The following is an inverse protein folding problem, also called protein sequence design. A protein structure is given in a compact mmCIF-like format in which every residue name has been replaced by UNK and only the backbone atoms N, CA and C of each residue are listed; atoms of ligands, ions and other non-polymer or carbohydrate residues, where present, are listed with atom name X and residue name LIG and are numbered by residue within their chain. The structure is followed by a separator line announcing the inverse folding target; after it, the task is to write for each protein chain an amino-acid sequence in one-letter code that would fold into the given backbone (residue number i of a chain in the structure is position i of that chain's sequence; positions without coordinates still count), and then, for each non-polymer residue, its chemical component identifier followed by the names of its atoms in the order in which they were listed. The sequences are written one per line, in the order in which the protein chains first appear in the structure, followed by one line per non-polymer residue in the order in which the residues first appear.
data_IF_240389031372
#
_entry.id   IF_240389031372
#
_cell.length_a   1.000
_cell.length_b   1.000
_cell.length_c   1.000
_cell.angle_alpha   90.00
_cell.angle_beta   90.00
_cell.angle_gamma   90.00
#
_symmetry.space_group_name_H-M   'P 1'
#
loop_
_entity.id
_entity.type
_entity.pdbx_description
1 polymer ?
#
# COMPACT_ATOMS: atom_id res chain seq x y z
N UNK A 1 -11.96 10.75 12.03
CA UNK A 1 -11.34 9.75 13.12
C UNK A 1 -10.73 8.72 11.85
N UNK A 2 -9.47 8.22 12.13
CA UNK A 2 -8.69 7.43 11.49
C UNK A 2 -8.25 6.33 12.06
N UNK A 3 -7.98 4.99 11.67
CA UNK A 3 -7.50 3.93 12.75
C UNK A 3 -6.01 3.64 11.80
N UNK A 4 -5.15 3.74 13.43
CA UNK A 4 -4.07 4.09 13.12
C UNK A 4 -3.16 2.48 13.74
N UNK A 5 -2.02 2.38 13.34
CA UNK A 5 -1.05 1.34 14.03
C UNK A 5 0.14 2.47 14.31
N UNK A 6 0.28 1.86 15.86
CA UNK A 6 1.67 3.28 16.17
C UNK A 6 2.45 2.38 17.18
N UNK A 7 3.65 3.11 17.80
CA UNK A 7 4.04 3.39 18.58
C UNK A 7 3.82 3.89 19.41
N UNK A 8 3.61 4.22 21.05
CA UNK A 8 3.38 5.13 21.91
C UNK A 8 4.47 5.41 22.65
N UNK A 9 5.77 5.75 22.18
CA UNK A 9 7.30 6.45 22.38
C UNK A 9 7.84 5.05 22.12
N UNK A 10 9.47 5.18 22.19
CA UNK A 10 10.47 4.49 21.81
C UNK A 10 10.30 3.01 22.84
N UNK A 11 10.19 1.86 22.40
CA UNK A 11 10.37 0.11 22.38
C UNK A 11 9.21 0.04 22.91
N UNK A 12 7.57 0.75 23.00
CA UNK A 12 6.76 0.29 23.19
C UNK A 12 5.96 -0.92 22.50
N UNK A 13 5.58 -2.08 22.67
CA UNK A 13 4.56 -2.58 22.03
C UNK A 13 3.64 -1.62 20.70
N UNK A 14 3.46 -2.32 19.55
CA UNK A 14 2.52 -1.69 18.79
C UNK A 14 0.82 -1.77 19.55
N UNK A 15 0.59 -0.55 19.22
CA UNK A 15 -0.98 -0.09 19.57
C UNK A 15 -1.94 -0.03 18.03
N UNK A 16 -3.15 -0.79 18.66
CA UNK A 16 -4.17 -0.26 17.36
C UNK A 16 -4.90 0.93 18.11
N UNK A 17 -5.79 1.90 17.53
CA UNK A 17 -6.40 3.26 17.73
C UNK A 17 -7.06 3.98 16.84
N UNK A 18 -7.68 4.66 17.65
CA UNK A 18 -8.33 6.01 16.66
C UNK A 18 -7.82 7.21 17.25
N UNK A 19 -7.29 8.15 16.13
CA UNK A 19 -7.09 9.06 16.03
C UNK A 19 -8.31 10.13 15.66
N UNK A 20 -8.83 11.19 16.40
CA UNK A 20 -9.28 12.20 16.11
C UNK A 20 -9.15 13.40 17.13
N UNK A 21 -8.91 14.43 16.44
CA UNK A 21 -9.25 15.86 16.84
C UNK A 21 -7.87 15.70 17.32
N UNK A 22 -6.31 15.21 17.46
CA UNK A 22 -4.55 14.98 17.80
C UNK A 22 -5.11 14.35 19.04
N UNK A 23 -5.68 13.10 18.92
CA UNK A 23 -5.72 12.04 20.42
C UNK A 23 -5.74 10.54 20.20
N UNK A 24 -4.88 9.77 20.25
CA UNK A 24 -5.13 8.72 19.58
C UNK A 24 -5.88 7.96 21.19
N UNK A 25 -6.77 7.17 20.95
CA UNK A 25 -7.74 6.46 21.80
C UNK A 25 -7.45 4.92 21.52
N UNK A 26 -6.70 3.96 21.64
CA UNK A 26 -6.52 2.98 21.91
C UNK A 26 -7.69 1.83 21.69
N UNK A 27 -8.09 0.49 20.96
CA UNK A 27 -9.00 0.04 20.90
C UNK A 27 -8.78 -1.15 22.12
N UNK A 28 -10.65 -0.71 22.82
CA UNK A 28 -10.17 -1.87 24.00
C UNK A 28 -10.30 -3.24 23.25
N UNK A 29 -9.14 -3.89 23.96
CA UNK A 29 -9.24 -5.77 23.53
C UNK A 29 -8.65 -5.71 22.17
N UNK A 30 -8.54 -4.63 21.50
CA UNK A 30 -7.71 -5.21 20.23
C UNK A 30 -6.19 -5.25 20.05
N UNK A 31 -5.26 -5.99 20.00
CA UNK A 31 -3.91 -5.79 20.19
C UNK A 31 -3.07 -5.72 18.82
N UNK A 32 -3.77 -6.14 17.88
CA UNK A 32 -3.25 -6.25 16.47
C UNK A 32 -4.24 -6.01 15.28
N UNK A 33 -3.42 -5.21 14.30
CA UNK A 33 -4.08 -4.66 12.91
C UNK A 33 -5.41 -6.11 12.66
N UNK A 34 -4.72 -7.42 12.25
CA UNK A 34 -4.93 -8.63 11.38
C UNK A 34 -6.03 -9.00 12.95
N UNK A 35 -5.95 -9.20 13.73
CA UNK A 35 -7.04 -9.40 15.69
C UNK A 35 -7.96 -8.53 15.29
N UNK A 36 -7.67 -7.52 14.82
CA UNK A 36 -9.15 -6.38 14.14
C UNK A 36 -10.20 -6.37 13.06
N UNK A 37 -8.98 -6.92 11.98
CA UNK A 37 -9.47 -7.52 10.74
C UNK A 37 -10.04 -8.79 10.50
N UNK A 38 -9.96 -9.41 11.62
CA UNK A 38 -10.66 -11.07 11.93
C UNK A 38 -12.19 -11.04 11.90
N UNK A 39 -12.74 -9.60 12.58
CA UNK A 39 -13.92 -9.52 13.25
C UNK A 39 -14.98 -8.93 11.88
N UNK A 40 -16.28 -9.21 12.32
CA UNK A 40 -17.20 -8.59 11.59
C UNK A 40 -17.29 -7.12 11.29
N UNK A 41 -17.41 -6.71 9.78
CA UNK A 41 -17.17 -5.45 9.80
C UNK A 41 -18.44 -4.26 10.97
N UNK A 42 -19.62 -4.81 11.60
CA UNK A 42 -20.53 -4.10 12.40
C UNK A 42 -19.30 -3.72 13.64
N UNK A 43 -18.80 -4.91 14.15
CA UNK A 43 -18.02 -5.32 15.34
C UNK A 43 -16.95 -4.34 15.26
N UNK A 44 -16.35 -4.43 14.17
CA UNK A 44 -15.07 -3.40 13.68
C UNK A 44 -15.66 -1.64 13.79
N UNK A 45 -16.79 -1.60 13.17
CA UNK A 45 -17.41 -0.30 13.13
C UNK A 45 -17.79 0.40 14.98
N UNK A 46 -18.36 -0.86 15.32
CA UNK A 46 -18.46 -0.46 16.90
C UNK A 46 -17.30 0.51 17.72
N UNK A 47 -16.14 -0.81 17.49
CA UNK A 47 -15.32 -0.42 18.36
C UNK A 47 -13.81 0.84 17.66
N UNK A 48 -13.96 1.16 16.35
CA UNK A 48 -13.74 2.46 15.86
C UNK A 48 -14.71 4.11 16.53
N UNK A 49 -16.01 3.66 16.92
CA UNK A 49 -16.93 4.53 17.28
C UNK A 49 -17.35 4.81 18.79
N UNK A 50 -16.22 3.95 19.61
CA UNK A 50 -15.89 3.97 21.02
C UNK A 50 -15.17 2.84 21.08
N UNK A 51 -13.89 3.15 21.10
CA UNK A 51 -12.43 2.91 21.43
C UNK A 51 -12.50 2.19 23.00
N UNK A 52 -13.00 3.03 23.49
CA UNK A 52 -12.78 2.57 25.02
C UNK A 52 -11.49 2.99 25.77
N UNK A 53 -10.49 2.18 25.62
CA UNK A 53 -9.05 2.25 25.75
C UNK A 53 -8.25 3.61 26.38
N UNK A 54 -6.80 3.73 26.24
CA UNK A 54 -6.23 4.85 26.56
C UNK A 54 -6.25 6.00 25.90
N UNK A 55 -6.26 6.90 26.13
CA UNK A 55 -6.12 8.08 25.48
C UNK A 55 -4.44 8.38 25.60
N UNK A 56 -3.69 8.98 24.29
CA UNK A 56 -2.25 9.15 23.98
C UNK A 56 -2.34 10.82 23.12
N UNK A 57 -1.81 11.54 23.13
CA UNK A 57 -1.62 12.92 22.44
C UNK A 57 -0.79 12.04 20.88
N UNK A 58 -1.65 12.54 19.54
CA UNK A 58 -0.75 12.04 18.46
C UNK A 58 0.75 12.57 18.31
N UNK A 59 0.96 13.84 18.88
CA UNK A 59 2.13 14.12 18.97
C UNK A 59 3.27 13.30 19.64
N UNK A 60 2.65 12.46 20.52
CA UNK A 60 3.61 11.46 21.26
C UNK A 60 3.64 10.04 20.45
N UNK A 61 3.42 9.65 19.37
CA UNK A 61 3.15 8.31 18.42
C UNK A 61 3.98 8.56 17.71
N UNK A 62 4.51 6.83 17.32
CA UNK A 62 5.27 7.13 15.70
C UNK A 62 4.30 6.05 15.20
N UNK A 63 3.66 6.67 13.76
CA UNK A 63 3.07 5.68 12.93
C UNK A 63 4.00 4.41 12.41
N UNK A 64 3.07 3.60 11.87
CA UNK A 64 3.86 2.25 11.88
C UNK A 64 2.77 1.61 10.20
N UNK A 65 3.25 1.13 9.79
CA UNK A 65 2.31 0.57 8.20
C UNK A 65 0.94 -0.11 8.95
N UNK A 66 -0.16 -0.05 8.48
CA UNK A 66 -1.50 -0.46 9.08
C UNK A 66 -1.78 -1.60 9.07
N UNK A 67 -0.85 -2.67 9.14
CA UNK A 67 -1.05 -3.92 8.47
C UNK A 67 -0.07 -4.34 9.39
N UNK A 68 -0.04 -5.41 10.25
CA UNK A 68 0.52 -6.23 10.61
C UNK A 68 0.36 -8.16 10.40
N UNK A 69 0.77 -9.25 11.52
CA UNK A 69 0.25 -10.68 11.68
C UNK A 69 0.54 -11.03 9.97
N UNK A 70 -0.90 -11.92 10.25
CA UNK A 70 -1.50 -12.73 9.12
C UNK A 70 -2.09 -11.76 7.62
N UNK A 71 -1.83 -10.40 7.71
CA UNK A 71 -2.72 -9.71 6.46
C UNK A 71 -1.98 -9.47 5.68
N UNK A 72 -2.07 -10.19 4.27
CA UNK A 72 -1.48 -9.63 3.09
C UNK A 72 -2.22 -8.97 2.18
N UNK A 73 -0.95 -8.44 1.99
CA UNK A 73 -1.46 -7.19 0.45
C UNK A 73 -1.16 -7.56 -0.65
N UNK A 74 -2.41 -7.88 -1.30
CA UNK A 74 -2.69 -8.01 -2.36
C UNK A 74 -2.53 -7.04 -3.98
N UNK A 75 -2.26 -7.31 -5.27
CA UNK A 75 -2.93 -6.05 -5.90
C UNK A 75 -3.38 -6.47 -7.45
N UNK A 76 -4.25 -5.34 -7.90
CA UNK A 76 -4.60 -5.89 -8.96
C UNK A 76 -4.18 -4.78 -10.05
N UNK A 77 -3.35 -6.03 -11.03
CA UNK A 77 -2.77 -4.70 -12.55
C UNK A 77 -4.35 -4.24 -13.32
N UNK A 78 -3.24 -3.34 -13.94
CA UNK A 78 -3.94 -3.29 -15.71
C UNK A 78 -5.50 -2.97 -15.42
N UNK A 79 -5.91 -1.71 -14.42
CA UNK A 79 -7.40 -1.45 -13.72
C UNK A 79 -7.41 -0.17 -14.24
N UNK A 80 -6.47 0.85 -15.17
CA UNK A 80 -6.41 1.45 -15.78
C UNK A 80 -5.98 1.53 -17.47
N UNK A 81 -6.81 2.52 -18.09
CA UNK A 81 -6.56 2.42 -19.06
C UNK A 81 -5.13 2.91 -19.67
N UNK A 82 -5.00 4.19 -19.04
CA UNK A 82 -3.51 4.81 -19.05
C UNK A 82 -2.62 3.60 -18.56
N UNK A 83 -2.65 2.87 -17.81
CA UNK A 83 -2.01 2.06 -16.54
C UNK A 83 -1.24 0.94 -18.40
N UNK A 84 -2.57 0.38 -18.82
CA UNK A 84 -2.56 -0.32 -20.26
C UNK A 84 -1.76 0.12 -21.50
N UNK A 85 -1.85 1.18 -21.45
CA UNK A 85 -1.11 2.09 -22.50
C UNK A 85 0.12 2.61 -22.14
N UNK A 86 1.09 2.57 -21.07
CA UNK A 86 1.97 2.63 -20.51
C UNK A 86 3.05 1.34 -20.60
N UNK A 87 2.14 0.60 -20.19
CA UNK A 87 2.46 -1.13 -20.57
C UNK A 87 3.03 -1.59 -21.85
N UNK A 88 1.96 -0.95 -23.01
CA UNK A 88 2.28 -1.65 -24.42
C UNK A 88 3.41 -0.39 -25.12
N UNK A 89 3.82 0.76 -24.50
CA UNK A 89 4.71 1.23 -25.02
C UNK A 89 6.27 0.62 -24.29
N UNK A 90 6.30 -0.09 -22.92
CA UNK A 90 7.19 -0.55 -22.89
C UNK A 90 7.64 -1.88 -23.53
N UNK A 91 6.59 -2.49 -23.74
CA UNK A 91 7.33 -3.79 -24.32
C UNK A 91 6.28 -4.05 -25.70
N UNK A 92 6.66 -4.43 -26.67
CA UNK A 92 6.51 -4.39 -28.36
C UNK A 92 5.61 -6.37 -27.54
N UNK A 93 6.37 -6.85 -27.58
CA UNK A 93 6.57 -8.39 -27.20
C UNK A 93 5.05 -8.66 -26.44
N UNK A 94 4.62 -7.91 -25.58
CA UNK A 94 3.86 -7.74 -24.53
C UNK A 94 2.76 -7.21 -24.29
N UNK A 95 2.49 -6.13 -25.05
CA UNK A 95 1.63 -5.21 -25.92
C UNK A 95 -0.27 -6.32 -25.64
N UNK A 96 0.41 -6.84 -26.78
CA UNK A 96 -1.26 -7.96 -26.78
C UNK A 96 -1.78 -8.39 -25.57
N UNK A 97 -1.05 -9.10 -24.30
CA UNK A 97 -1.34 -9.40 -23.03
C UNK A 97 -2.30 -8.77 -22.08
N UNK A 98 -2.01 -7.32 -22.39
CA UNK A 98 -2.00 -5.86 -21.36
C UNK A 98 -3.42 -5.95 -22.02
N UNK A 99 -3.27 -5.57 -23.57
CA UNK A 99 -4.89 -5.84 -24.27
C UNK A 99 -5.79 -6.82 -23.77
N UNK A 100 -5.17 -8.10 -23.51
CA UNK A 100 -6.40 -9.01 -23.36
C UNK A 100 -6.62 -9.04 -21.72
N UNK A 101 -5.99 -8.78 -20.82
CA UNK A 101 -5.99 -8.57 -19.76
C UNK A 101 -7.16 -7.51 -19.55
N UNK A 102 -6.78 -6.12 -20.02
CA UNK A 102 -7.69 -4.94 -19.69
C UNK A 102 -9.09 -5.40 -20.24
N UNK A 103 -9.33 -6.24 -21.12
CA UNK A 103 -10.62 -6.91 -22.30
C UNK A 103 -11.29 -7.73 -21.07
N UNK A 104 -10.67 -8.96 -20.04
CA UNK A 104 -10.97 -10.14 -20.16
C UNK A 104 -11.44 -9.57 -18.34
N UNK A 105 -12.47 -11.23 -18.32
CA UNK A 105 -13.16 -11.03 -17.27
C UNK A 105 -12.88 -10.91 -15.88
N UNK A 106 -11.58 -12.11 -15.96
CA UNK A 106 -11.24 -12.33 -14.81
C UNK A 106 -9.84 -10.92 -14.51
N UNK A 107 -9.80 -10.48 -13.63
CA UNK A 107 -8.60 -9.31 -13.32
C UNK A 107 -7.50 -9.71 -13.18
N UNK A 108 -6.35 -9.52 -13.28
CA UNK A 108 -4.90 -9.63 -12.98
C UNK A 108 -5.08 -8.78 -11.22
N UNK A 109 -4.73 -10.08 -10.51
CA UNK A 109 -4.43 -10.08 -9.10
C UNK A 109 -3.15 -10.55 -8.74
N UNK A 110 -2.47 -10.50 -8.65
CA UNK A 110 -1.26 -11.14 -7.78
C UNK A 110 -0.64 -10.59 -6.20
N UNK A 111 -0.27 -11.46 -5.48
CA UNK A 111 0.37 -11.23 -3.67
C UNK A 111 1.84 -10.07 -4.19
N UNK A 112 1.60 -8.77 -3.64
CA UNK A 112 1.98 -7.68 -3.50
C UNK A 112 3.25 -7.93 -2.39
N UNK A 113 2.96 -8.26 -1.37
CA UNK A 113 4.05 -7.96 0.26
C UNK A 113 3.19 -9.17 1.69
N UNK A 114 4.15 -9.66 2.17
CA UNK A 114 3.58 -10.23 3.68
C UNK A 114 3.25 -8.89 4.71
N UNK A 115 2.56 -8.45 5.45
CA UNK A 115 2.72 -7.46 6.34
C UNK A 115 4.40 -7.13 6.69
N UNK A 116 4.89 -8.15 7.66
CA UNK A 116 6.08 -7.29 7.80
C UNK A 116 7.20 -7.28 6.65
N UNK A 117 6.71 -6.69 6.19
CA UNK A 117 7.78 -6.31 4.75
C UNK A 117 7.12 -4.98 4.19
N UNK A 118 6.32 -4.94 4.85
CA UNK A 118 5.39 -3.29 4.42
C UNK A 118 6.20 -2.01 5.17
N UNK A 119 6.61 -0.97 4.33
CA UNK A 119 7.25 0.24 4.97
C UNK A 119 5.77 1.18 5.50
N UNK A 120 6.28 1.52 6.65
CA UNK A 120 5.53 2.54 6.95
C UNK A 120 5.83 3.97 6.81
N UNK A 121 4.77 5.15 6.91
CA UNK A 121 5.35 6.32 6.86
C UNK A 121 6.94 6.54 7.52
N UNK A 122 7.17 7.28 6.40
CA UNK A 122 8.63 7.91 7.18
C UNK A 122 10.12 6.86 6.85
N UNK A 123 9.41 5.36 6.48
CA UNK A 123 10.27 4.63 6.47
C UNK A 123 10.97 4.59 4.50
N UNK A 124 11.67 3.64 4.59
CA UNK A 124 12.84 3.48 3.21
C UNK A 124 12.02 2.64 2.42
N UNK A 125 11.74 3.16 1.23
CA UNK A 125 11.67 1.94 -0.05
C UNK A 125 12.72 2.09 -0.60
N UNK A 126 12.68 0.68 -1.58
CA UNK A 126 13.78 0.69 -2.16
C UNK A 126 13.58 0.12 -3.59
N UNK A 127 14.47 0.36 -4.34
CA UNK A 127 15.03 0.35 -5.93
C UNK A 127 15.49 -1.04 -5.80
N UNK A 128 15.33 -1.75 -6.87
CA UNK A 128 16.64 -3.18 -6.48
C UNK A 128 17.94 -2.82 -7.12
N UNK A 129 18.74 -3.36 -6.82
CA UNK A 129 19.92 -3.28 -7.22
C UNK A 129 20.63 -4.28 -8.44
N UNK A 130 20.01 -4.88 -9.03
CA UNK A 130 20.14 -5.33 -10.04
C UNK A 130 18.60 -5.05 -11.00
N UNK A 131 18.02 -3.74 -10.93
CA UNK A 131 17.10 -3.00 -11.94
C UNK A 131 17.62 -1.85 -12.50
N UNK A 132 17.34 -1.17 -13.27
CA UNK A 132 17.88 -0.10 -14.38
C UNK A 132 16.99 0.95 -14.38
N UNK A 133 15.47 0.37 -14.30
CA UNK A 133 14.22 1.31 -14.25
C UNK A 133 13.40 1.03 -13.47
N UNK A 134 13.38 1.80 -12.38
CA UNK A 134 12.51 1.55 -11.12
C UNK A 134 11.29 2.68 -11.09
N UNK A 135 10.46 2.35 -10.75
CA UNK A 135 9.05 3.44 -10.54
C UNK A 135 8.26 3.43 -9.31
N UNK A 136 7.73 4.54 -8.82
CA UNK A 136 6.49 4.31 -7.83
C UNK A 136 5.38 4.17 -8.35
N UNK A 137 4.70 3.30 -8.19
CA UNK A 137 2.96 3.75 -8.72
C UNK A 137 1.89 3.65 -7.02
N UNK A 138 1.77 5.10 -6.95
CA UNK A 138 0.79 5.37 -6.42
C UNK A 138 -0.72 4.96 -6.55
N UNK A 139 -1.39 4.52 -5.63
CA UNK A 139 -2.22 3.73 -6.08
C UNK A 139 -3.52 3.92 -4.27
N UNK A 140 -4.87 4.18 -4.40
CA UNK A 140 -5.65 3.79 -3.24
C UNK A 140 -5.96 2.00 -3.32
N UNK A 141 -6.05 1.81 -1.68
CA UNK A 141 -6.02 0.21 -0.93
C UNK A 141 -7.44 0.13 -0.71
N UNK A 142 -7.71 -0.51 -0.71
CA UNK A 142 -8.97 -1.28 0.40
C UNK A 142 -8.72 -2.36 1.33
N UNK A 143 -9.05 -1.64 2.50
CA UNK A 143 -8.97 -2.81 3.80
C UNK A 143 -9.99 -3.54 3.40
N UNK A 144 -9.89 -5.54 3.43
CA UNK A 144 -10.99 -5.98 3.70
C UNK A 144 -10.99 -6.63 4.92
N UNK A 145 -11.78 -6.86 5.75
CA UNK A 145 -11.78 -7.51 7.02
C UNK A 145 -11.96 -9.35 6.05
N UNK A 146 -11.85 -10.36 7.37
CA UNK A 146 -12.14 -11.90 7.10
C UNK A 146 -13.02 -12.02 6.25
N UNK A 147 -13.95 -11.38 6.34
CA UNK A 147 -15.18 -11.83 5.21
C UNK A 147 -15.78 -11.43 4.23
N UNK A 148 -14.49 -10.44 3.48
CA UNK A 148 -14.66 -9.49 2.33
C UNK A 148 -14.77 -8.52 2.91
N UNK A 149 -15.58 -7.84 3.73
CA UNK A 149 -16.04 -6.31 4.21
C UNK A 149 -15.39 -5.11 3.80
N UNK A 150 -15.40 -4.00 2.91
CA UNK A 150 -14.29 -3.32 2.80
C UNK A 150 -14.58 -2.24 4.16
N UNK A 151 -13.26 -2.30 5.03
CA UNK A 151 -12.98 -1.55 6.30
C UNK A 151 -12.74 -0.50 6.17
N UNK A 152 -12.17 0.33 5.10
CA UNK A 152 -11.58 1.57 5.14
C UNK A 152 -10.66 1.52 3.98
N UNK A 153 -9.97 2.37 3.77
CA UNK A 153 -9.27 2.96 2.57
C UNK A 153 -7.68 3.15 3.60
N UNK A 154 -6.51 2.83 2.26
CA UNK A 154 -5.10 3.56 2.60
C UNK A 154 -4.49 4.26 1.50
N UNK A 155 -3.26 4.70 1.61
CA UNK A 155 -2.34 4.90 0.29
C UNK A 155 -1.54 3.57 0.09
N UNK A 156 -1.39 2.92 -1.05
CA UNK A 156 -0.32 1.63 -1.37
C UNK A 156 0.98 2.75 -1.84
N UNK A 157 1.89 2.47 -2.07
CA UNK A 157 3.15 2.99 -3.33
C UNK A 157 3.39 1.31 -3.56
N UNK A 158 3.00 0.81 -4.64
CA UNK A 158 3.44 -0.63 -5.24
C UNK A 158 4.78 0.07 -6.22
N UNK A 159 6.18 -0.19 -5.38
CA UNK A 159 7.14 -0.15 -6.03
C UNK A 159 7.31 -1.11 -6.91
N UNK A 160 8.07 -0.63 -8.32
CA UNK A 160 8.01 -1.50 -9.30
C UNK A 160 9.43 -1.43 -9.95
N UNK A 161 9.69 -2.65 -10.36
CA UNK A 161 11.00 -2.64 -11.25
C UNK A 161 10.60 -2.49 -12.77
N UNK A 162 10.40 -1.72 -13.34
CA UNK A 162 10.12 -1.82 -14.88
C UNK A 162 11.07 -2.55 -16.28
N UNK A 163 12.09 -2.62 -15.69
CA UNK A 163 13.13 -3.28 -16.70
C UNK A 163 12.65 -5.10 -16.48
N UNK A 164 12.53 -5.22 -15.15
CA UNK A 164 12.44 -6.92 -14.85
C UNK A 164 10.87 -7.02 -15.37
N UNK A 165 9.66 -6.11 -15.30
CA UNK A 165 8.57 -6.13 -15.67
C UNK A 165 8.49 -6.08 -17.39
N UNK A 166 9.13 -5.44 -17.63
CA UNK A 166 9.16 -4.98 -19.42
C UNK A 166 10.20 -6.57 -20.15
N UNK A 167 10.97 -7.11 -19.17
CA UNK A 167 11.95 -8.30 -19.86
C UNK A 167 11.06 -9.30 -20.12
N UNK A 168 10.01 -9.64 -19.41
CA UNK A 168 9.21 -10.86 -19.45
C UNK A 168 8.07 -11.11 -18.19
N UNK A 169 6.54 -10.56 -18.81
CA UNK A 169 5.51 -10.79 -17.62
C UNK A 169 5.31 -11.42 -17.21
N UNK A 170 6.04 -13.03 -16.99
CA UNK A 170 6.53 -14.03 -15.52
C UNK A 170 7.12 -13.60 -14.99
N UNK A 171 7.90 -12.49 -14.85
CA UNK A 171 8.68 -12.12 -14.50
C UNK A 171 8.15 -10.93 -13.21
N UNK A 172 7.02 -10.62 -13.71
CA UNK A 172 5.97 -9.71 -12.54
C UNK A 172 5.92 -10.33 -10.79
N UNK A 173 6.69 -11.80 -10.69
CA UNK A 173 6.96 -11.35 -8.71
C UNK A 173 8.13 -10.96 -8.57
N UNK A 174 9.64 -11.16 -9.71
CA UNK A 174 10.41 -10.75 -8.98
C UNK A 174 10.12 -9.15 -9.64
N UNK A 175 9.60 -8.39 -10.33
CA UNK A 175 9.59 -6.94 -10.62
C UNK A 175 8.71 -6.19 -9.39
N UNK A 176 7.67 -6.92 -8.64
CA UNK A 176 7.21 -6.26 -7.69
C UNK A 176 7.13 -6.87 -5.87
N UNK A 177 7.92 -7.75 -5.76
CA UNK A 177 7.88 -8.71 -4.74
C UNK A 177 9.39 -8.91 -3.94
N UNK A 178 9.69 -7.56 -3.21
CA UNK A 178 11.10 -7.79 -3.10
C UNK A 178 10.70 -6.83 -1.26
N UNK A 179 12.30 -6.92 -0.87
CA UNK A 179 12.47 -5.89 0.09
C UNK A 179 12.46 -4.23 0.05
N UNK A 180 11.08 -3.57 0.90
CA UNK A 180 11.27 -2.26 0.41
C UNK A 180 10.40 -2.14 -0.94
N UNK A 181 9.75 -3.04 -0.96
CA UNK A 181 9.00 -2.69 -2.52
C UNK A 181 7.70 -2.53 -2.25
N UNK A 182 7.37 -2.08 -0.81
CA UNK A 182 5.71 -1.92 -0.55
C UNK A 182 5.80 -1.16 0.27
N UNK A 183 5.01 0.27 0.31
CA UNK A 183 4.49 1.06 1.86
C UNK A 183 3.33 1.14 1.29
N UNK A 184 2.55 1.21 2.72
CA UNK A 184 1.70 1.40 3.05
C UNK A 184 1.28 2.71 4.39
N UNK A 185 -0.15 3.43 4.27
CA UNK A 185 -0.48 4.74 5.10
C UNK A 185 -1.16 5.66 4.80
N UNK A 186 -1.39 6.96 5.67
CA UNK A 186 -0.55 7.10 7.26
C UNK A 186 -0.87 6.28 8.01
N UNK A 187 -2.46 5.59 7.22
CA UNK A 187 -3.73 5.41 8.38
C UNK A 187 -4.51 4.30 7.30
N UNK A 188 -5.91 3.63 7.80
CA UNK A 188 -6.70 2.97 7.26
C UNK A 188 -8.09 4.32 7.65
N UNK A 189 -8.07 5.42 6.66
CA UNK A 189 -9.73 5.75 6.50
C UNK A 189 -10.81 5.01 6.75
N UNK A 190 -11.82 4.72 7.47
CA UNK A 190 -12.97 4.08 7.42
C UNK A 190 -13.91 4.08 6.55
N UNK A 191 -14.64 3.27 5.66
CA UNK A 191 -15.22 3.14 4.68
C UNK A 191 -16.08 4.14 5.06
N UNK A 192 -16.98 4.19 5.63
CA UNK A 192 -18.39 4.96 6.33
C UNK A 192 -17.86 6.55 6.36
N UNK A 193 -16.32 7.08 6.36
CA UNK A 193 -15.85 8.65 6.20
C UNK A 193 -15.42 8.67 5.05
N UNK A 194 -15.49 7.89 4.03
CA UNK A 194 -15.24 8.20 2.36
C UNK A 194 -16.63 7.89 1.60
N UNK A 195 -16.82 9.17 1.57
CA UNK A 195 -18.31 9.11 0.91
C UNK A 195 -18.35 8.41 -1.17
N UNK A 196 -17.20 8.67 -1.53
CA UNK A 196 -17.07 7.82 -2.93
C UNK A 196 -15.85 7.54 -2.81
N UNK A 197 -15.61 6.18 -2.93
CA UNK A 197 -14.32 5.86 -3.26
C UNK A 197 -13.66 5.74 -4.91
N UNK A 198 -14.26 6.07 -5.69
CA UNK A 198 -14.16 6.33 -7.08
C UNK A 198 -14.38 7.95 -7.65
N UNK A 199 -14.50 8.40 -6.83
CA UNK A 199 -14.12 10.50 -7.33
C UNK A 199 -12.93 10.83 -6.69
N UNK A 200 -11.91 9.96 -5.82
CA UNK A 200 -10.72 10.79 -5.12
C UNK A 200 -9.70 10.67 -5.92
N UNK A 201 -9.16 12.35 -5.56
CA UNK A 201 -8.15 12.62 -6.23
C UNK A 201 -6.69 12.02 -5.84
N UNK A 202 -5.43 11.67 -6.57
CA UNK A 202 -4.47 11.00 -6.52
C UNK A 202 -3.29 11.59 -6.79
N UNK A 203 -2.31 12.23 -5.98
CA UNK A 203 -1.62 13.28 -6.31
C UNK A 203 -0.03 12.61 -5.66
N UNK A 204 0.86 12.49 -6.34
CA UNK A 204 1.77 12.02 -6.49
C UNK A 204 3.15 13.24 -6.76
N UNK A 205 4.08 13.37 -6.03
CA UNK A 205 5.58 14.08 -6.48
C UNK A 205 6.80 13.82 -5.60
N UNK A 206 7.67 13.76 -6.56
CA UNK A 206 8.89 13.40 -6.14
C UNK A 206 10.03 14.36 -6.00
N UNK A 207 10.66 14.25 -4.91
CA UNK A 207 11.86 15.71 -4.83
C UNK A 207 13.12 15.06 -4.69
N UNK A 208 14.13 15.38 -5.56
CA UNK A 208 15.20 14.85 -5.56
C UNK A 208 16.27 16.26 -4.94
N UNK A 209 17.13 16.24 -4.13
CA UNK A 209 17.99 16.82 -3.12
C UNK A 209 17.03 18.27 -2.96
N UNK A 210 16.11 17.76 -2.68
CA UNK A 210 15.19 18.53 -2.25
C UNK A 210 14.30 19.59 -3.18
N UNK A 211 14.83 19.36 -4.74
CA UNK A 211 13.89 19.92 -5.82
C UNK A 211 12.93 18.93 -6.25
N UNK A 212 11.28 19.67 -6.85
CA UNK A 212 10.93 18.66 -7.10
C UNK A 212 11.17 18.30 -8.70
N UNK A 213 11.39 16.83 -8.90
CA UNK A 213 11.86 16.32 -10.39
C UNK A 213 10.53 15.73 -10.75
N UNK A 214 9.67 15.27 -10.58
CA UNK A 214 8.69 14.66 -10.87
C UNK A 214 7.27 15.07 -9.80
N UNK A 215 6.40 15.38 -10.52
CA UNK A 215 4.92 15.29 -9.82
C UNK A 215 3.55 15.12 -11.18
N UNK A 216 2.72 14.91 -10.90
CA UNK A 216 1.90 14.38 -11.51
C UNK A 216 0.30 13.88 -10.36
N UNK A 217 -0.94 14.16 -11.08
CA UNK A 217 -2.08 13.54 -10.68
C UNK A 217 -2.71 12.91 -11.48
N UNK A 218 -3.88 12.01 -10.88
CA UNK A 218 -4.98 11.26 -11.49
C UNK A 218 -6.07 10.86 -10.66
N UNK A 219 -6.97 10.41 -10.77
CA UNK A 219 -8.31 10.14 -9.96
C UNK A 219 -9.10 8.74 -10.12
N UNK A 220 -9.31 8.03 -8.88
CA UNK A 220 -9.85 6.73 -9.12
C UNK A 220 -11.10 6.59 -9.67
N UNK A 221 -11.96 8.13 -10.57
CA UNK A 221 -12.81 7.71 -11.42
C UNK A 221 -12.34 6.84 -12.67
N UNK A 222 -11.30 7.06 -13.16
CA UNK A 222 -10.44 6.13 -14.02
C UNK A 222 -10.84 4.33 -13.98
N UNK A 223 -11.25 4.09 -12.45
CA UNK A 223 -11.19 2.38 -12.43
C UNK A 223 -11.83 2.22 -13.45
N UNK A 224 -11.89 1.20 -13.91
CA UNK A 224 -12.64 0.54 -14.77
C UNK A 224 -13.37 -1.00 -14.06
N UNK A 225 -12.30 -1.52 -13.13
CA UNK A 225 -12.98 -2.41 -12.37
C UNK A 225 -13.56 -2.21 -10.63
N UNK A 226 -14.71 -2.24 -10.34
CA UNK A 226 -15.48 -2.15 -9.13
C UNK A 226 -14.16 -2.60 -8.21
N UNK A 227 -14.08 -2.24 -6.82
CA UNK A 227 -13.41 -2.75 -5.61
C UNK A 227 -14.17 -3.88 -5.28
N UNK A 228 -15.04 -3.73 -5.22
CA UNK A 228 -16.15 -5.42 -4.96
C UNK A 228 -16.10 -6.48 -6.09
N UNK A 229 -15.91 -5.56 -7.28
CA UNK A 229 -15.57 -6.87 -8.50
C UNK A 229 -14.18 -7.78 -7.59
N UNK A 230 -13.24 -6.80 -7.55
CA UNK A 230 -11.76 -7.57 -7.61
C UNK A 230 -11.85 -7.95 -6.07
N UNK A 231 -12.42 -7.60 -4.94
CA UNK A 231 -12.84 -8.42 -3.66
C UNK A 231 -13.39 -9.88 -3.56
N UNK A 232 -14.44 -9.67 -4.73
CA UNK A 232 -15.32 -11.23 -5.22
C UNK A 232 -13.98 -12.35 -5.90
N UNK A 233 -13.45 -11.51 -6.78
CA UNK A 233 -12.04 -12.71 -7.18
C UNK A 233 -11.27 -12.92 -6.45
N UNK A 234 -10.63 -11.91 -5.53
CA UNK A 234 -9.92 -12.56 -4.56
C UNK A 234 -10.59 -13.47 -3.24
N UNK A 235 -11.68 -12.98 -2.82
CA UNK A 235 -11.90 -14.14 -1.96
C UNK A 235 -12.56 -15.45 -2.50
N UNK A 236 -12.59 -15.88 -4.19
CA UNK A 236 -13.60 -16.39 -4.65
C UNK A 236 -13.19 -18.42 -4.12
N UNK A 237 -11.29 -18.33 -3.78
CA UNK A 237 -11.16 -19.71 -3.79
C UNK A 237 -9.51 -19.25 -2.57
N UNK A 238 -9.85 -18.32 -1.69
CA UNK A 238 -8.62 -18.36 -0.92
C UNK A 238 -9.46 -17.23 0.42
N UNK A 239 -8.86 -17.47 1.68
CA UNK A 239 -9.17 -16.95 2.56
C UNK A 239 -8.05 -16.22 3.71
N UNK A 240 -8.66 -15.29 3.55
CA UNK A 240 -7.85 -13.62 4.72
C UNK A 240 -7.99 -14.12 6.59
N UNK A 241 -8.41 -14.89 7.16
CA UNK A 241 -8.76 -15.10 8.66
C UNK A 241 -7.74 -13.61 9.02
N UNK A 242 -7.05 -12.76 9.00
CA UNK A 242 -6.49 -11.28 9.39
C UNK A 242 -6.66 -10.21 8.61
N UNK A 243 -8.08 -10.78 7.62
CA UNK A 243 -7.86 -9.69 6.26
C UNK A 243 -7.25 -9.47 5.39
N UNK A 244 -7.03 -8.85 4.73
CA UNK A 244 -6.22 -8.43 3.35
C UNK A 244 -6.35 -7.06 2.90
N UNK A 245 -5.44 -6.55 2.09
CA UNK A 245 -4.97 -5.17 1.55
C UNK A 245 -5.38 -5.39 -0.44
N UNK A 246 -6.35 -4.73 -0.21
CA UNK A 246 -6.49 -4.71 -2.14
C UNK A 246 -5.76 -3.40 -2.68
N UNK A 247 -4.83 -3.42 -3.06
CA UNK A 247 -4.58 -2.45 -3.30
C UNK A 247 -4.72 -2.60 -5.48
N UNK A 248 -5.62 -1.30 -5.62
CA UNK A 248 -6.38 -1.35 -6.80
C UNK A 248 -5.84 -0.89 -8.37
N UNK A 249 -4.31 -0.53 -8.32
CA UNK A 249 -3.64 -0.44 -9.31
C UNK A 249 -3.72 1.13 -9.48
N UNK A 250 -2.76 1.78 -10.31
CA UNK A 250 -2.16 2.92 -10.37
C UNK A 250 -2.56 3.38 -11.63
N UNK A 251 -2.73 4.72 -12.18
CA UNK A 251 -2.97 5.60 -13.31
C UNK A 251 -2.06 6.22 -13.62
N UNK A 252 -0.89 6.60 -12.61
CA UNK A 252 0.04 7.57 -12.35
C UNK A 252 1.02 7.17 -12.07
N UNK A 253 2.10 7.46 -13.22
CA UNK A 253 3.14 6.40 -12.64
C UNK A 253 4.52 7.39 -13.84
N UNK A 254 5.82 8.10 -13.60
CA UNK A 254 6.87 8.54 -14.28
C UNK A 254 6.86 7.81 -15.76
N UNK A 255 6.75 8.77 -16.78
CA UNK A 255 6.82 8.41 -18.48
C UNK A 255 8.75 8.23 -18.61
N UNK A 256 8.90 7.23 -19.25
CA UNK A 256 10.50 6.61 -19.27
C UNK A 256 10.96 8.15 -20.02
N UNK A 257 12.47 8.93 -19.88
CA UNK A 257 13.22 7.60 -19.50
C UNK A 257 13.64 7.87 -17.51
N UNK A 258 12.45 8.41 -16.97
CA UNK A 258 12.46 8.46 -15.56
C UNK A 258 12.66 7.83 -15.05
N UNK A 259 13.55 7.77 -13.84
CA UNK A 259 14.00 6.84 -12.78
C UNK A 259 14.53 6.95 -11.43
N UNK A 260 14.03 6.36 -10.45
CA UNK A 260 13.90 6.66 -9.37
C UNK A 260 15.08 6.15 -8.81
N UNK A 261 16.10 6.97 -8.08
CA UNK A 261 17.62 7.01 -7.40
C UNK A 261 17.14 6.97 -5.88
N UNK A 262 18.57 5.98 -5.23
CA UNK A 262 18.38 6.76 -3.81
C UNK A 262 18.93 7.89 -3.57
N UNK A 263 18.14 8.58 -2.29
CA UNK A 263 17.93 9.50 -1.92
C UNK A 263 16.27 10.65 -1.96
N UNK A 264 15.81 9.67 -3.11
CA UNK A 264 14.67 10.65 -3.55
C UNK A 264 13.62 10.13 -2.46
N UNK A 265 12.72 11.64 -2.47
CA UNK A 265 11.56 11.31 -1.88
C UNK A 265 9.99 11.42 -2.39
N UNK A 266 9.48 10.13 -1.89
CA UNK A 266 8.03 9.87 -2.74
C UNK A 266 7.18 10.52 -1.73
N UNK A 267 6.43 11.12 -2.47
CA UNK A 267 5.20 11.87 -1.71
C UNK A 267 4.11 11.89 -2.42
N UNK A 268 3.05 10.85 -1.60
CA UNK A 268 1.90 10.51 -2.13
C UNK A 268 0.62 10.67 -1.44
N UNK A 269 -0.35 11.51 -1.77
CA UNK A 269 -1.04 12.38 -1.26
C UNK A 269 -2.96 11.77 -2.18
N UNK A 270 -3.51 11.59 -0.83
CA UNK A 270 -5.12 11.19 -0.88
C UNK A 270 -5.85 12.23 0.22
N UNK A 271 -6.39 13.57 -0.73
CA UNK A 271 -6.95 14.38 0.26
C UNK A 271 -7.97 13.65 1.47
N UNK A 272 -8.86 12.59 0.86
CA UNK A 272 -9.89 12.18 1.99
C UNK A 272 -9.31 10.71 2.84
N UNK A 273 -7.89 10.47 2.26
CA UNK A 273 -7.22 9.35 3.13
C UNK A 273 -6.47 9.83 3.71
N UNK A 274 -5.33 10.61 3.29
CA UNK A 274 -3.85 10.68 3.70
C UNK A 274 -2.62 11.14 2.95
N UNK A 275 -1.42 11.53 3.63
CA UNK A 275 -0.53 11.58 3.13
C UNK A 275 0.62 10.47 3.48
N UNK A 276 0.92 9.63 2.52
CA UNK A 276 2.07 8.95 2.56
C UNK A 276 3.92 8.96 1.91
N UNK A 277 4.65 9.52 2.79
CA UNK A 277 5.96 9.94 2.44
C UNK A 277 7.06 8.38 2.95
N UNK A 278 8.10 8.89 1.75
CA UNK A 278 8.68 7.77 1.60
C UNK A 278 10.65 8.05 1.09
N UNK A 279 11.27 7.64 1.63
CA UNK A 279 12.80 7.95 1.19
C UNK A 279 13.00 6.58 0.39
N UNK A 280 13.60 6.82 -0.92
CA UNK A 280 14.39 5.89 -1.56
C UNK A 280 15.44 5.56 -0.91
N UNK A 281 15.86 4.45 -1.27
CA UNK A 281 17.02 3.48 -0.81
C UNK A 281 17.82 2.23 -2.11
N UNK A 282 18.63 1.94 -2.34
CA UNK A 282 19.12 1.07 -3.34
C UNK A 282 19.49 -0.12 -2.61
N UNK A 283 18.82 -1.49 -3.33
CA UNK A 283 18.99 -2.39 -2.73
C UNK A 283 19.30 -2.72 -1.58
N UNK A 284 18.61 -4.26 -1.53
CA UNK A 284 18.80 -5.15 -0.90
C UNK A 284 19.56 -5.22 0.60
N UNK A 285 20.90 -4.53 0.77
CA UNK A 285 21.60 -4.20 2.01
C UNK A 285 20.87 -3.10 2.77
N UNK A 286 20.80 -2.36 1.73
CA UNK A 286 19.88 -0.83 2.54
C UNK A 286 18.73 -0.55 2.97
N UNK A 287 17.92 -1.87 2.14
CA UNK A 287 16.43 -1.73 2.66
C UNK A 287 16.35 -2.58 3.74
N UNK A 288 17.53 -3.49 4.49
CA UNK A 288 17.28 -4.08 5.23
C UNK A 288 17.78 -3.44 6.48
N UNK A 289 18.34 -2.54 6.80
CA UNK A 289 18.70 -1.16 7.83
C UNK A 289 17.60 -0.59 8.13
N UNK A 290 16.31 -0.07 7.35
CA UNK A 290 15.46 0.47 8.32
C UNK A 290 13.86 -0.58 8.46
N UNK A 291 14.71 -2.14 8.08
CA UNK A 291 13.41 -3.09 9.29
C UNK A 291 14.31 -3.72 10.31
N UNK A 292 15.85 -3.07 10.92
CA UNK A 292 16.28 -3.80 12.06
C UNK A 292 15.96 -3.09 12.86
N UNK A 293 15.25 -3.09 13.77
CA UNK A 293 15.41 -3.67 15.18
C UNK A 293 14.32 -4.96 15.11
N UNK A 294 13.65 -4.92 14.09
CA UNK A 294 12.60 -6.11 14.05
C UNK A 294 12.74 -7.59 14.10
N UNK A 295 13.89 -7.82 13.01
CA UNK A 295 14.48 -9.11 12.83
C UNK A 295 15.66 -9.38 13.35
N UNK A 296 15.48 -10.13 14.14
CA UNK A 296 17.23 -10.51 15.01
C UNK A 296 17.36 -11.69 13.98
N UNK A 297 18.61 -11.38 13.20
CA UNK A 297 19.34 -12.61 12.44
C UNK A 297 19.15 -13.96 13.25
N UNK A 298 18.71 -14.78 13.28
CA UNK A 298 18.86 -16.57 13.47
C UNK A 298 20.48 -16.28 12.60
N UNK A 299 21.47 -16.78 13.18
CA UNK A 299 22.94 -17.08 12.60
C UNK A 299 22.77 -17.58 11.52
N UNK A 300 24.00 -17.31 10.39
CA UNK A 300 23.88 -17.52 8.89
C UNK A 300 24.33 -19.16 8.95
N UNK A 301 23.48 -20.10 8.33
CA UNK A 301 23.77 -20.98 8.10
C UNK A 301 24.83 -21.44 6.76
#
# INVERSE_FOLDING_TARGET
MQLIRCHAGDGSAPLIGMLDEGVVTTLRGVATMAGLLALPLRQIRQLCEDPGGDAVPYDRVSLLAPVDGTTDVWAAGVTYERSKDARVLESEDSADIYDRVYAAHRPELFFKSAAWRVVGPGGAVAVRGDSEVDVPEPELAAVLNSGGEVVGYTICNDMSSRSIEGENPLYLPQAKIYLGGCAMGPWIRPAWQVPDPYSLAIEMTIRRDGQVVWDGEASTAGLRRGIGELAEFLFREDEFPGGVVLSTGTSLVPDLPFTLIAGDEIRISIPEVGELVNRVVRGKAAALAGFLPAVRRPGRW
#
